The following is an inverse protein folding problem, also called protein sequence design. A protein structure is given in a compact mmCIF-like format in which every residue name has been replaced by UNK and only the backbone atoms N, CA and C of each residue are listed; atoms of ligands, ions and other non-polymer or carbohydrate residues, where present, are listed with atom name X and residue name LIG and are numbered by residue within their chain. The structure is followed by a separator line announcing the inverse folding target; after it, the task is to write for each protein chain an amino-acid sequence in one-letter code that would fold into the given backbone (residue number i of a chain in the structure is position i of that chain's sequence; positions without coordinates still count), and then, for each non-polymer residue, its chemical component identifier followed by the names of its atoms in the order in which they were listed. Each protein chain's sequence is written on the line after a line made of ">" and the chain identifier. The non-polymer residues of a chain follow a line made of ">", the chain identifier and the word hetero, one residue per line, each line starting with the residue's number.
data_IF_728230976895
#
_entry.id   IF_728230976895
#
_cell.length_a   1.000
_cell.length_b   1.000
_cell.length_c   1.000
_cell.angle_alpha   90.00
_cell.angle_beta   90.00
_cell.angle_gamma   90.00
#
_symmetry.space_group_name_H-M   'P 1'
#
loop_
_entity.id
_entity.type
_entity.pdbx_description
1 polymer ?
#
# COMPACT_ATOMS: atom_id res chain seq x y z
N UNK A 1 -15.99 -38.99 41.61
CA UNK A 1 -16.44 -38.00 40.47
C UNK A 1 -17.54 -37.56 40.41
N UNK A 2 -17.92 -36.33 40.06
CA UNK A 2 -19.12 -35.74 39.67
C UNK A 2 -19.10 -35.72 38.73
N UNK A 3 -20.23 -36.83 38.01
CA UNK A 3 -19.84 -35.93 36.20
C UNK A 3 -20.36 -34.84 36.10
N UNK A 4 -20.44 -33.79 36.67
CA UNK A 4 -20.27 -32.34 36.53
C UNK A 4 -19.09 -31.76 35.82
N UNK A 5 -17.96 -32.34 36.39
CA UNK A 5 -16.73 -32.09 36.65
C UNK A 5 -16.04 -32.70 34.97
N UNK A 6 -16.56 -33.67 34.63
CA UNK A 6 -15.77 -34.52 33.30
C UNK A 6 -16.63 -33.77 32.21
N UNK A 7 -17.54 -33.01 32.35
CA UNK A 7 -18.09 -32.02 31.11
C UNK A 7 -17.39 -30.70 30.88
N UNK A 8 -17.11 -30.24 32.26
CA UNK A 8 -16.49 -28.93 32.29
C UNK A 8 -15.36 -28.93 31.42
N UNK A 9 -14.27 -30.50 31.91
CA UNK A 9 -13.08 -30.64 31.74
C UNK A 9 -13.13 -31.30 29.95
N UNK A 10 -13.93 -31.67 29.41
CA UNK A 10 -14.07 -32.20 27.79
C UNK A 10 -14.37 -30.78 27.09
N UNK A 11 -15.66 -29.72 28.00
CA UNK A 11 -15.74 -28.82 27.49
C UNK A 11 -14.77 -27.68 27.32
N UNK A 12 -13.92 -27.55 28.21
CA UNK A 12 -12.67 -26.50 28.06
C UNK A 12 -11.65 -27.11 27.19
N UNK A 13 -11.15 -28.89 26.92
CA UNK A 13 -10.73 -29.46 26.12
C UNK A 13 -11.08 -28.80 24.78
N UNK A 14 -12.39 -29.46 24.46
CA UNK A 14 -12.56 -28.62 23.06
C UNK A 14 -12.52 -26.85 22.68
N UNK A 15 -12.76 -26.23 23.80
CA UNK A 15 -12.75 -24.95 23.43
C UNK A 15 -11.18 -24.55 23.23
N UNK A 16 -10.24 -24.96 23.74
CA UNK A 16 -8.89 -24.89 23.36
C UNK A 16 -8.47 -25.24 21.92
N UNK A 17 -8.73 -26.83 21.90
CA UNK A 17 -8.38 -26.87 20.10
C UNK A 17 -9.11 -26.24 19.25
N UNK A 18 -10.65 -25.84 19.46
CA UNK A 18 -11.24 -24.95 19.00
C UNK A 18 -10.22 -23.50 18.55
N UNK A 19 -9.95 -22.55 19.94
CA UNK A 19 -9.42 -21.59 19.64
C UNK A 19 -7.95 -21.60 18.93
N UNK A 20 -7.46 -22.99 19.43
CA UNK A 20 -6.04 -23.05 18.18
C UNK A 20 -6.26 -22.83 17.18
N UNK A 21 -7.60 -24.20 16.81
CA UNK A 21 -7.44 -24.25 15.29
C UNK A 21 -8.00 -22.82 14.40
N UNK A 22 -9.00 -21.71 15.22
CA UNK A 22 -9.17 -20.71 14.97
C UNK A 22 -7.58 -19.82 14.85
N UNK A 23 -7.24 -19.79 15.75
CA UNK A 23 -5.38 -19.50 15.82
C UNK A 23 -4.50 -19.85 14.27
N UNK A 24 -4.75 -20.45 14.05
CA UNK A 24 -4.17 -21.19 12.64
C UNK A 24 -4.53 -20.50 11.80
N UNK A 25 -5.95 -20.91 11.29
CA UNK A 25 -6.86 -20.26 10.15
C UNK A 25 -6.58 -18.47 10.21
N UNK A 26 -6.35 -18.10 11.12
CA UNK A 26 -6.33 -16.97 10.67
C UNK A 26 -4.85 -16.52 10.68
N UNK A 27 -3.63 -17.17 11.16
CA UNK A 27 -2.66 -16.72 11.04
C UNK A 27 -2.43 -17.70 9.02
N UNK A 28 -2.71 -18.31 8.71
CA UNK A 28 -2.90 -18.84 7.27
C UNK A 28 -3.29 -17.51 6.58
N UNK A 29 -4.84 -16.71 6.71
CA UNK A 29 -4.99 -15.78 6.45
C UNK A 29 -4.30 -14.73 6.26
N UNK A 30 -3.58 -14.09 7.25
CA UNK A 30 -2.46 -13.17 7.53
C UNK A 30 -1.26 -13.24 6.86
N UNK A 31 -0.73 -14.55 6.91
CA UNK A 31 0.05 -15.14 6.10
C UNK A 31 -0.06 -14.57 4.74
N UNK A 32 -1.22 -14.93 3.75
CA UNK A 32 -1.79 -15.00 2.35
C UNK A 32 -1.47 -13.87 2.26
N UNK A 33 -2.17 -12.32 2.80
CA UNK A 33 -2.03 -11.40 2.83
C UNK A 33 -1.04 -10.45 2.47
N UNK A 34 -0.38 -10.76 3.79
CA UNK A 34 1.07 -10.47 3.72
C UNK A 34 1.61 -10.74 2.76
N UNK A 35 1.82 -11.91 2.17
CA UNK A 35 2.57 -12.30 1.21
C UNK A 35 2.19 -11.63 -0.16
N UNK A 36 0.97 -11.63 -0.37
CA UNK A 36 0.35 -10.71 -1.56
C UNK A 36 0.61 -9.45 -1.72
N UNK A 37 0.51 -8.98 -0.28
CA UNK A 37 0.91 -7.38 0.19
C UNK A 37 2.47 -7.05 -0.66
N UNK A 38 3.47 -7.99 0.34
CA UNK A 38 4.89 -7.62 -0.24
C UNK A 38 5.25 -7.93 -1.24
N UNK A 39 4.63 -8.93 -2.53
CA UNK A 39 4.66 -9.16 -3.41
C UNK A 39 4.49 -7.95 -4.42
N UNK A 40 3.26 -7.57 -3.74
CA UNK A 40 3.00 -5.37 -4.56
C UNK A 40 3.70 -4.66 -4.40
N UNK A 41 4.28 -4.64 -3.74
CA UNK A 41 5.59 -3.52 -3.19
C UNK A 41 6.43 -3.92 -4.25
N UNK A 42 7.01 -5.24 -4.68
CA UNK A 42 8.42 -4.94 -5.34
C UNK A 42 7.87 -5.06 -7.00
N UNK A 43 6.55 -6.00 -7.21
CA UNK A 43 6.22 -6.41 -8.46
C UNK A 43 5.60 -4.98 -9.14
N UNK A 44 5.25 -3.95 -8.69
CA UNK A 44 4.67 -2.87 -9.43
C UNK A 44 3.77 -3.13 -10.31
N UNK A 45 2.29 -3.22 -10.05
CA UNK A 45 1.67 -3.22 -11.45
C UNK A 45 0.79 -2.16 -11.33
N UNK A 46 1.01 -1.16 -12.80
CA UNK A 46 0.29 -0.43 -12.67
C UNK A 46 -1.53 -0.59 -12.79
N UNK A 47 -2.38 0.39 -12.73
CA UNK A 47 -3.64 0.28 -12.63
C UNK A 47 -4.37 0.07 -14.11
N UNK A 48 -3.94 0.55 -14.88
CA UNK A 48 -4.32 0.79 -16.92
C UNK A 48 -2.92 -0.57 -17.16
N UNK A 49 -3.40 -1.94 -17.89
CA UNK A 49 -2.72 -2.29 -18.64
C UNK A 49 -2.58 -2.06 -20.33
N UNK A 50 -1.62 -1.77 -20.56
CA UNK A 50 -1.49 -0.52 -21.95
C UNK A 50 -1.80 0.75 -22.24
N UNK A 51 -2.43 1.17 -22.60
CA UNK A 51 -2.64 2.77 -22.42
C UNK A 51 -3.36 3.30 -22.08
N UNK A 52 -3.02 3.99 -20.45
CA UNK A 52 -4.11 4.65 -19.97
C UNK A 52 -4.42 5.80 -20.39
N UNK A 53 -5.26 6.66 -19.37
CA UNK A 53 -5.27 7.86 -19.02
C UNK A 53 -4.65 8.78 -18.55
N UNK A 54 -3.63 10.03 -18.74
CA UNK A 54 -3.38 10.77 -18.40
C UNK A 54 -4.24 11.38 -17.44
N UNK A 55 -3.80 11.63 -16.15
CA UNK A 55 -4.73 12.94 -15.22
C UNK A 55 -3.45 13.59 -14.47
N UNK A 56 -3.73 14.37 -14.57
CA UNK A 56 -3.14 16.01 -13.78
C UNK A 56 -3.26 16.18 -12.43
N UNK A 57 -2.49 15.77 -12.22
CA UNK A 57 -2.30 15.96 -10.13
C UNK A 57 -1.53 17.16 -9.92
N UNK A 58 -2.09 18.21 -8.91
CA UNK A 58 -1.93 19.12 -8.39
C UNK A 58 -1.57 18.54 -6.90
N UNK A 59 -0.20 18.84 -6.61
CA UNK A 59 0.97 18.89 -5.27
C UNK A 59 1.31 19.94 -4.43
N UNK A 60 0.67 20.35 -3.27
CA UNK A 60 0.94 21.26 -2.81
C UNK A 60 2.06 21.22 -1.66
N UNK A 61 2.79 22.27 -1.24
CA UNK A 61 3.78 21.99 -0.41
C UNK A 61 2.89 21.42 1.31
N UNK A 62 1.89 21.84 1.48
CA UNK A 62 1.15 21.21 2.92
C UNK A 62 0.76 20.13 2.65
N UNK A 63 1.13 19.18 1.33
CA UNK A 63 0.47 17.94 1.24
C UNK A 63 1.44 16.44 1.58
N UNK A 64 1.47 16.13 2.75
CA UNK A 64 1.66 15.00 2.96
C UNK A 64 1.64 13.53 2.56
N UNK A 65 2.58 12.56 2.43
CA UNK A 65 2.41 11.35 1.40
C UNK A 65 1.07 10.59 1.66
N UNK A 66 0.19 10.92 2.80
CA UNK A 66 -0.68 10.64 3.21
C UNK A 66 -1.92 11.22 2.00
N UNK A 67 -1.70 12.62 1.84
CA UNK A 67 -2.61 13.58 1.46
C UNK A 67 -2.80 12.92 -0.39
N UNK A 68 -0.72 12.59 -0.41
CA UNK A 68 -0.59 12.48 -1.91
C UNK A 68 -1.68 11.54 -2.05
N UNK A 69 -1.27 10.34 -1.21
CA UNK A 69 -1.70 8.75 -2.03
C UNK A 69 -3.23 9.20 -1.69
N UNK A 70 -3.82 9.70 -1.22
CA UNK A 70 -4.79 10.14 -1.43
C UNK A 70 -5.37 10.70 -2.73
N UNK A 71 -5.11 11.89 -2.79
CA UNK A 71 -5.21 12.48 -4.22
C UNK A 71 -5.00 11.26 -5.40
N UNK A 72 -3.64 10.51 -5.53
CA UNK A 72 -3.93 9.92 -6.64
C UNK A 72 -4.77 8.40 -6.52
N UNK A 73 -4.96 7.91 -5.71
CA UNK A 73 -6.53 7.24 -5.41
C UNK A 73 -7.37 7.93 -5.94
N UNK A 74 -7.99 8.80 -5.56
CA UNK A 74 -9.09 9.86 -5.95
C UNK A 74 -8.93 10.12 -7.06
N UNK A 75 -7.81 9.99 -8.01
CA UNK A 75 -8.00 10.54 -9.61
C UNK A 75 -7.58 8.89 -10.38
N UNK A 76 -7.79 7.97 -9.62
CA UNK A 76 -7.73 6.70 -9.89
C UNK A 76 -6.43 6.06 -10.75
N UNK A 77 -5.62 6.71 -9.98
CA UNK A 77 -3.77 6.94 -10.20
C UNK A 77 -3.22 5.51 -9.70
N UNK A 78 -3.86 5.22 -8.09
CA UNK A 78 -3.10 4.26 -7.95
C UNK A 78 -4.41 2.80 -6.97
N UNK A 79 -4.49 1.63 -6.57
CA UNK A 79 -6.14 1.70 -5.87
C UNK A 79 -5.85 1.09 -4.69
N UNK A 80 -4.68 0.92 -4.22
CA UNK A 80 -4.26 0.83 -2.54
C UNK A 80 -3.33 2.22 -2.21
N UNK A 81 -4.33 2.75 -1.34
CA UNK A 81 -3.27 4.24 -0.45
C UNK A 81 -2.41 3.32 0.35
N UNK A 82 -2.78 2.61 1.10
CA UNK A 82 -1.51 2.06 1.96
C UNK A 82 -0.53 1.40 1.22
N UNK A 83 -0.31 0.84 0.14
CA UNK A 83 0.14 0.17 -0.49
C UNK A 83 1.71 1.43 -1.02
N UNK A 84 0.78 2.39 -1.66
CA UNK A 84 1.43 3.35 -2.31
C UNK A 84 2.57 3.93 -0.58
N UNK A 85 1.92 4.22 0.07
CA UNK A 85 2.62 4.47 1.62
C UNK A 85 4.07 4.05 1.54
N UNK A 86 3.94 2.58 1.20
CA UNK A 86 5.07 1.69 1.47
C UNK A 86 6.02 1.94 0.77
N UNK A 87 5.15 1.47 -0.80
CA UNK A 87 5.74 1.84 -1.70
C UNK A 87 7.18 2.89 -2.07
N UNK A 88 6.60 4.41 -1.38
CA UNK A 88 6.79 5.45 -1.06
C UNK A 88 8.24 5.28 -0.36
N UNK A 89 7.79 4.92 0.80
CA UNK A 89 8.84 4.88 2.17
C UNK A 89 9.79 4.03 1.76
N UNK A 90 10.00 3.07 0.69
CA UNK A 90 10.76 1.88 0.79
C UNK A 90 11.27 2.37 -0.58
N UNK A 91 11.01 3.49 -1.16
CA UNK A 91 11.37 4.15 -2.80
C UNK A 91 12.85 4.87 -2.27
N UNK A 92 13.99 4.94 -3.31
CA UNK A 92 15.11 5.68 -3.21
C UNK A 92 14.45 7.41 -3.67
N UNK A 93 13.03 7.69 -3.72
CA UNK A 93 12.99 8.94 -3.94
C UNK A 93 11.97 9.60 -2.58
N UNK A 94 11.97 8.48 -1.32
CA UNK A 94 11.44 8.50 -0.29
C UNK A 94 11.83 10.25 0.48
N UNK A 95 10.58 10.69 0.48
CA UNK A 95 10.94 12.73 0.81
C UNK A 95 11.42 13.38 0.05
N UNK A 96 11.87 12.75 -1.24
CA UNK A 96 12.00 13.96 -2.41
C UNK A 96 10.76 14.23 -3.63
N UNK A 97 9.75 14.30 -3.22
CA UNK A 97 8.29 14.20 -3.35
C UNK A 97 8.54 16.21 -3.94
N UNK A 98 8.28 16.95 -4.53
CA UNK A 98 7.99 18.14 -5.07
C UNK A 98 6.82 18.94 -5.14
N UNK A 99 6.50 19.51 -4.40
CA UNK A 99 5.40 20.49 -4.98
C UNK A 99 5.15 21.11 -6.58
N UNK A 100 4.10 21.01 -6.76
CA UNK A 100 3.98 21.30 -8.31
C UNK A 100 2.81 20.20 -8.99
N UNK A 101 2.35 20.64 -10.28
CA UNK A 101 1.56 20.41 -11.37
C UNK A 101 2.32 19.35 -12.45
N UNK A 102 1.44 17.87 -12.25
CA UNK A 102 2.24 16.87 -12.37
C UNK A 102 0.78 16.27 -13.86
N UNK A 103 1.52 15.56 -14.68
CA UNK A 103 0.64 14.99 -15.75
C UNK A 103 1.15 13.36 -15.39
N UNK A 104 0.30 12.27 -15.14
CA UNK A 104 0.80 11.10 -14.81
C UNK A 104 -0.73 10.30 -15.49
N UNK A 105 0.19 8.58 -15.87
CA UNK A 105 -0.89 8.14 -16.55
C UNK A 105 -1.27 6.96 -15.76
N UNK A 106 -2.29 6.26 -15.88
CA UNK A 106 -2.89 5.08 -15.27
C UNK A 106 -2.47 3.78 -15.21
N UNK A 107 -1.55 4.16 -16.75
CA UNK A 107 -0.47 2.75 -17.32
C UNK A 107 1.45 3.09 -16.08
N UNK A 108 1.26 4.03 -15.69
CA UNK A 108 2.23 4.05 -14.96
C UNK A 108 2.45 3.06 -13.45
N UNK A 109 3.53 3.00 -13.53
CA UNK A 109 3.68 2.68 -11.97
C UNK A 109 3.86 3.38 -11.08
N UNK A 110 3.44 2.97 -9.31
CA UNK A 110 4.22 4.08 -8.68
C UNK A 110 5.23 4.57 -8.66
N UNK A 111 6.41 3.76 -8.49
CA UNK A 111 7.53 4.35 -8.71
C UNK A 111 7.38 5.16 -9.75
N UNK A 112 7.63 4.82 -10.93
CA UNK A 112 7.61 5.86 -12.10
C UNK A 112 7.02 7.21 -11.86
N UNK A 113 5.81 6.95 -11.23
CA UNK A 113 5.34 8.28 -11.16
C UNK A 113 6.11 8.72 -10.11
N UNK A 114 6.80 8.39 -8.65
CA UNK A 114 6.94 9.10 -8.05
C UNK A 114 8.46 9.51 -8.55
N UNK A 115 9.49 9.26 -9.62
CA UNK A 115 10.45 9.31 -10.59
C UNK A 115 9.92 10.84 -11.17
N UNK A 116 8.97 10.77 -11.56
CA UNK A 116 8.23 11.82 -12.35
C UNK A 116 8.38 13.21 -10.90
N UNK A 117 7.57 12.91 -9.81
CA UNK A 117 7.49 14.00 -9.01
C UNK A 117 8.80 14.67 -8.51
N UNK A 118 9.75 13.52 -8.24
CA UNK A 118 10.88 14.00 -7.54
C UNK A 118 11.78 14.84 -8.97
N UNK A 119 11.76 14.06 -9.69
CA UNK A 119 12.71 14.83 -11.10
C UNK A 119 12.55 16.25 -11.18
N UNK A 120 11.29 16.37 -11.53
CA UNK A 120 11.20 17.85 -11.74
C UNK A 120 11.95 18.92 -11.00
N UNK A 121 12.01 19.04 -9.41
CA UNK A 121 12.82 19.20 -8.26
C UNK A 121 14.07 19.66 -8.82
N UNK A 122 14.58 18.52 -9.49
CA UNK A 122 16.28 18.20 -10.13
C UNK A 122 16.01 19.60 -10.84
N UNK A 123 15.35 19.67 -11.98
CA UNK A 123 15.39 20.17 -13.57
C UNK A 123 15.20 21.45 -13.02
N UNK A 124 14.25 21.73 -11.86
CA UNK A 124 14.35 23.25 -11.53
C UNK A 124 15.05 23.50 -10.58
N UNK A 125 15.96 22.82 -10.34
CA UNK A 125 16.88 23.56 -9.42
C UNK A 125 18.49 23.69 -10.18
N UNK A 126 18.40 22.54 -11.63
CA UNK A 126 19.58 22.68 -12.61
C UNK A 126 19.07 23.92 -13.23
N UNK A 127 17.72 24.32 -14.11
CA UNK A 127 17.56 26.04 -14.55
C UNK A 127 17.77 27.10 -13.78
N UNK A 128 17.64 26.87 -12.61
CA UNK A 128 17.88 28.05 -11.84
C UNK A 128 19.54 28.58 -10.94
N UNK A 129 20.20 27.61 -11.77
CA UNK A 129 21.72 28.02 -11.58
C UNK A 129 22.24 29.01 -12.48
#
# INVERSE_FOLDING_TARGET
>A
MRPENEYLRILSMVLRVVAVIVLILALIRASRWAYGFGYSIFAQKPVSSGEGYVVTVTITESDSVNDIGTILKEKGLIKDKLLFRVQEKLSEYHGKIVPGTYDLSTSMTVNQMLEIMAKDSKEVAEETK
#
